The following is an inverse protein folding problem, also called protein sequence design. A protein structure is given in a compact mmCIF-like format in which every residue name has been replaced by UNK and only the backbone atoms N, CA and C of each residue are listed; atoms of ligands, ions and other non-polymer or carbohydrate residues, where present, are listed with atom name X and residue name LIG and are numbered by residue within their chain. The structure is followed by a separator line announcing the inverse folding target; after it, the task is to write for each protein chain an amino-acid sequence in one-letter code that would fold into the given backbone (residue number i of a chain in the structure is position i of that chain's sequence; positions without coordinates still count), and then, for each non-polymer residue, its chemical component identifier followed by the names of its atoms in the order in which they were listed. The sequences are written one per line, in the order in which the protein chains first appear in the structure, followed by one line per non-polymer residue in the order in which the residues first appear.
data_IF_885777906392
#
_entry.id   IF_885777906392
#
_cell.length_a   1.000
_cell.length_b   1.000
_cell.length_c   1.000
_cell.angle_alpha   90.00
_cell.angle_beta   90.00
_cell.angle_gamma   90.00
#
_symmetry.space_group_name_H-M   'P 1'
#
loop_
_entity.id
_entity.type
_entity.pdbx_description
1 polymer ?
#
# COMPACT_ATOMS: atom_id res chain seq x y z
N UNK A 1 5.48 2.16 -24.86
CA UNK A 1 6.62 3.09 -23.88
C UNK A 1 7.62 1.52 -24.06
N UNK A 2 9.09 1.90 -25.15
CA UNK A 2 10.02 0.63 -24.87
C UNK A 2 10.65 0.66 -23.15
N UNK A 3 11.14 -0.68 -22.67
CA UNK A 3 12.40 -0.31 -21.65
C UNK A 3 13.37 -0.01 -22.09
N UNK A 4 14.12 0.98 -21.22
CA UNK A 4 15.02 1.63 -21.35
C UNK A 4 15.96 0.32 -20.96
N UNK A 5 17.28 0.29 -21.24
CA UNK A 5 18.09 -0.49 -20.76
C UNK A 5 19.63 0.41 -20.76
N UNK A 6 19.80 0.72 -19.47
CA UNK A 6 21.04 1.54 -19.44
C UNK A 6 21.93 1.60 -17.90
N UNK A 7 23.01 1.56 -17.50
CA UNK A 7 23.35 1.14 -16.74
C UNK A 7 23.20 2.34 -15.49
N UNK A 8 23.00 2.26 -14.35
CA UNK A 8 22.68 3.26 -13.04
C UNK A 8 23.06 2.93 -11.96
N UNK A 9 23.42 3.79 -10.94
CA UNK A 9 23.58 3.16 -9.53
C UNK A 9 22.07 3.15 -8.77
N UNK A 10 21.35 1.63 -8.51
CA UNK A 10 20.18 2.17 -7.88
C UNK A 10 19.90 2.49 -6.41
N UNK A 11 21.16 2.79 -5.71
CA UNK A 11 21.00 3.60 -4.60
C UNK A 11 21.38 4.94 -4.57
N UNK A 12 21.65 5.96 -5.32
CA UNK A 12 21.24 7.03 -6.21
C UNK A 12 19.53 7.17 -6.43
N UNK A 13 18.73 6.47 -6.68
CA UNK A 13 17.94 6.10 -7.55
C UNK A 13 16.61 6.67 -6.06
N UNK A 14 17.17 5.73 -5.18
CA UNK A 14 16.15 5.58 -3.93
C UNK A 14 16.93 6.80 -2.63
N UNK A 15 17.78 7.23 -2.99
CA UNK A 15 18.39 8.37 -2.04
C UNK A 15 17.62 9.79 -2.69
N UNK A 16 17.67 9.97 -4.00
CA UNK A 16 16.84 11.01 -4.51
C UNK A 16 15.42 10.99 -3.89
N UNK A 17 14.72 9.54 -4.29
CA UNK A 17 13.06 9.49 -3.59
C UNK A 17 13.24 9.94 -2.44
N UNK A 18 14.08 8.98 -1.52
CA UNK A 18 13.86 9.59 0.05
C UNK A 18 13.79 11.08 -0.29
N UNK A 19 14.65 11.77 -0.50
CA UNK A 19 14.83 13.19 -0.53
C UNK A 19 13.57 13.90 -1.22
N UNK A 20 13.07 13.57 -1.74
CA UNK A 20 11.74 14.19 -2.12
C UNK A 20 10.58 14.25 -1.24
N UNK A 21 10.58 12.87 -0.66
CA UNK A 21 9.32 12.73 0.24
C UNK A 21 9.53 12.98 1.70
N UNK A 22 10.95 13.58 1.68
CA UNK A 22 11.56 13.95 3.25
C UNK A 22 10.39 14.67 3.85
N UNK A 23 9.92 16.16 3.11
CA UNK A 23 9.39 17.07 3.80
C UNK A 23 7.69 16.37 3.90
N UNK A 24 7.39 15.89 3.28
CA UNK A 24 5.73 14.92 3.76
C UNK A 24 5.77 13.82 4.84
N UNK A 25 7.29 13.39 5.07
CA UNK A 25 7.49 12.77 5.91
C UNK A 25 7.60 13.47 7.48
N UNK A 26 8.34 14.18 7.06
CA UNK A 26 8.59 15.42 8.54
C UNK A 26 7.29 16.15 9.00
N UNK A 27 6.78 16.67 7.69
CA UNK A 27 5.37 17.29 8.01
C UNK A 27 3.77 16.60 8.93
N UNK A 28 4.52 15.24 8.89
CA UNK A 28 3.47 14.08 9.14
C UNK A 28 4.08 13.40 10.77
N UNK A 29 5.16 14.03 10.85
CA UNK A 29 6.18 12.93 11.95
C UNK A 29 6.40 11.61 11.72
N UNK A 30 6.48 11.18 10.58
CA UNK A 30 6.50 9.81 10.16
C UNK A 30 8.01 9.88 9.83
N UNK A 31 9.01 8.82 10.92
CA UNK A 31 10.59 8.13 10.63
C UNK A 31 10.14 7.82 9.30
N UNK A 32 11.07 8.32 8.53
CA UNK A 32 11.63 7.62 6.70
C UNK A 32 12.79 7.02 6.94
N UNK A 33 13.07 6.25 6.77
CA UNK A 33 14.08 5.12 6.66
C UNK A 33 14.66 4.64 5.17
N UNK A 34 15.28 4.69 4.89
CA UNK A 34 16.29 3.79 3.36
C UNK A 34 17.28 2.74 4.29
N UNK A 35 16.72 1.56 3.64
CA UNK A 35 17.48 0.62 3.98
C UNK A 35 18.23 -0.37 2.66
N UNK A 36 19.35 -0.49 2.53
CA UNK A 36 19.91 -0.99 1.26
C UNK A 36 20.42 -2.46 1.31
N UNK A 37 19.88 -3.57 0.87
CA UNK A 37 20.44 -4.99 1.02
C UNK A 37 22.18 -5.02 0.77
N UNK A 38 22.67 -6.12 1.93
CA UNK A 38 24.54 -5.99 2.01
C UNK A 38 24.70 -6.26 0.44
N UNK A 39 23.85 -6.82 -0.29
CA UNK A 39 24.37 -7.77 -1.67
C UNK A 39 24.27 -6.57 -2.99
N UNK A 40 23.54 -5.50 -2.48
CA UNK A 40 22.85 -4.64 -3.43
C UNK A 40 24.67 -4.19 -4.47
N UNK A 41 24.43 -4.52 -6.10
CA UNK A 41 25.69 -3.87 -6.88
C UNK A 41 25.28 -2.66 -6.59
N UNK A 42 26.58 -2.02 -6.99
CA UNK A 42 26.78 -0.08 -7.29
C UNK A 42 26.11 0.22 -9.02
N UNK A 43 26.35 -0.54 -9.79
CA UNK A 43 25.76 -0.66 -11.04
C UNK A 43 25.02 -1.76 -10.85
N UNK A 44 23.61 -1.49 -12.04
CA UNK A 44 22.89 -2.15 -12.69
C UNK A 44 22.41 -1.67 -13.79
N UNK A 45 22.06 -3.02 -15.12
CA UNK A 45 21.63 -2.38 -16.07
C UNK A 45 20.17 -2.68 -15.97
N UNK A 46 19.42 -1.74 -16.24
CA UNK A 46 18.22 -1.48 -16.96
C UNK A 46 17.19 0.16 -16.73
N UNK A 47 16.15 -0.26 -16.39
CA UNK A 47 15.47 0.90 -16.58
C UNK A 47 14.96 2.09 -14.95
N UNK A 48 16.17 3.48 -15.01
CA UNK A 48 16.12 3.71 -13.52
C UNK A 48 14.93 4.50 -13.51
N UNK A 49 14.10 5.08 -14.92
CA UNK A 49 12.89 5.96 -14.77
C UNK A 49 11.77 4.97 -14.57
N UNK A 50 11.34 3.49 -14.36
CA UNK A 50 10.89 2.81 -14.44
C UNK A 50 10.96 2.16 -12.56
N UNK A 51 12.20 2.58 -12.51
CA UNK A 51 12.53 1.94 -10.70
C UNK A 51 11.81 3.26 -10.00
N UNK A 52 12.06 4.33 -10.59
CA UNK A 52 12.05 5.97 -9.73
C UNK A 52 10.35 5.57 -9.58
N UNK A 53 9.91 5.19 -10.75
CA UNK A 53 8.19 5.88 -10.89
C UNK A 53 7.22 4.76 -9.78
N UNK A 54 8.26 3.35 -9.49
CA UNK A 54 7.87 2.28 -9.03
C UNK A 54 7.92 2.64 -7.27
N UNK A 55 8.91 2.94 -7.11
CA UNK A 55 9.16 3.48 -5.70
C UNK A 55 8.48 4.43 -5.21
N UNK A 56 8.28 5.63 -6.18
CA UNK A 56 7.58 6.88 -6.15
C UNK A 56 5.67 6.72 -5.85
N UNK A 57 5.72 5.71 -6.10
CA UNK A 57 4.09 5.11 -6.70
C UNK A 57 4.12 4.30 -4.67
N UNK A 58 4.49 3.59 -4.55
CA UNK A 58 4.61 2.56 -3.45
C UNK A 58 5.23 3.43 -2.09
N UNK A 59 6.17 4.78 -1.73
CA UNK A 59 6.81 4.93 -1.19
C UNK A 59 5.13 6.38 -0.96
N UNK A 60 4.78 6.60 -2.01
CA UNK A 60 3.75 7.71 -1.92
C UNK A 60 2.39 7.33 -1.40
N UNK A 61 1.78 6.08 -1.44
CA UNK A 61 0.73 5.08 -0.76
C UNK A 61 1.33 4.88 0.89
N UNK A 62 2.64 4.74 1.10
CA UNK A 62 2.67 4.30 2.42
C UNK A 62 2.91 5.42 3.04
N UNK A 63 3.45 6.55 3.21
CA UNK A 63 3.48 7.86 3.40
C UNK A 63 1.86 8.70 3.76
N UNK A 64 0.95 8.25 3.03
CA UNK A 64 -0.36 9.02 2.14
C UNK A 64 -1.37 8.16 3.71
N UNK A 65 -0.81 7.07 4.19
CA UNK A 65 -1.94 6.18 4.77
C UNK A 65 -1.37 5.82 6.06
N UNK A 66 -0.07 5.96 6.45
CA UNK A 66 0.92 6.22 7.67
C UNK A 66 0.41 7.45 8.48
N UNK A 67 -0.51 7.69 9.38
CA UNK A 67 -0.47 8.64 10.31
C UNK A 67 0.69 9.07 11.30
N UNK A 68 1.31 7.93 11.80
CA UNK A 68 2.48 8.39 12.54
C UNK A 68 3.39 7.00 12.78
N UNK A 69 4.31 7.19 13.71
CA UNK A 69 5.69 5.91 13.31
C UNK A 69 6.71 5.90 12.10
N UNK A 70 6.75 4.96 11.88
CA UNK A 70 8.09 4.91 10.82
C UNK A 70 7.57 4.06 9.33
N UNK A 71 8.17 4.69 8.55
CA UNK A 71 7.93 3.82 6.84
C UNK A 71 9.45 3.91 6.55
N UNK A 72 9.74 2.64 6.15
CA UNK A 72 10.92 1.58 5.40
C UNK A 72 10.61 1.25 4.12
N UNK A 73 11.68 2.20 3.46
CA UNK A 73 12.39 1.78 1.98
C UNK A 73 12.92 1.13 1.94
N UNK A 74 13.07 -0.21 1.40
CA UNK A 74 14.13 -1.22 1.28
C UNK A 74 14.42 -1.48 -0.07
N UNK A 75 15.82 -1.57 -0.15
CA UNK A 75 15.80 -2.12 -2.32
C UNK A 75 17.10 -3.29 -1.98
N UNK A 76 16.85 -4.44 -2.16
CA UNK A 76 17.33 -5.80 -2.16
C UNK A 76 17.86 -5.94 -3.66
N UNK A 77 19.15 -6.80 -3.84
CA UNK A 77 19.84 -7.80 -5.04
C UNK A 77 19.32 -9.17 -4.82
N UNK A 78 19.00 -10.23 -5.96
CA UNK A 78 18.38 -11.27 -5.63
C UNK A 78 18.82 -12.11 -7.50
N UNK A 79 19.52 -13.26 -7.02
CA UNK A 79 18.67 -14.05 -8.40
C UNK A 79 17.70 -14.67 -8.24
N UNK A 80 17.02 -14.79 -9.64
CA UNK A 80 15.70 -15.51 -9.26
C UNK A 80 16.51 -17.02 -9.77
N UNK A 81 15.65 -18.23 -9.76
CA UNK A 81 15.86 -19.78 -9.80
C UNK A 81 16.72 -19.94 -11.40
N UNK A 82 16.20 -18.88 -12.23
CA UNK A 82 17.30 -19.15 -13.49
C UNK A 82 18.75 -18.27 -13.90
N UNK A 83 18.89 -17.78 -12.44
CA UNK A 83 20.33 -17.15 -12.88
C UNK A 83 20.26 -15.70 -13.33
N UNK A 84 18.77 -15.17 -12.99
CA UNK A 84 18.86 -13.93 -13.61
C UNK A 84 18.76 -12.78 -12.43
N UNK A 85 19.43 -11.47 -12.67
CA UNK A 85 19.00 -10.79 -11.45
C UNK A 85 18.29 -9.97 -11.24
N UNK A 86 17.26 -9.78 -10.23
CA UNK A 86 16.33 -8.67 -9.64
C UNK A 86 16.86 -8.02 -8.82
N UNK A 87 15.97 -6.92 -9.02
CA UNK A 87 15.69 -5.91 -7.72
C UNK A 87 14.70 -6.04 -7.36
N UNK A 88 14.64 -5.98 -5.48
CA UNK A 88 13.17 -5.98 -4.71
C UNK A 88 12.66 -5.02 -4.33
N UNK A 89 11.99 -4.35 -4.15
CA UNK A 89 11.51 -3.02 -3.79
C UNK A 89 10.77 -3.49 -2.42
N UNK A 90 11.16 -3.79 -1.30
CA UNK A 90 9.75 -3.41 -0.27
C UNK A 90 9.51 -2.02 0.37
N UNK A 91 8.39 -1.56 0.69
CA UNK A 91 7.86 -0.77 1.81
C UNK A 91 7.41 -1.03 2.72
N UNK A 92 7.88 -1.14 4.23
CA UNK A 92 7.40 -1.53 5.35
C UNK A 92 6.91 -0.19 6.09
N UNK A 93 5.39 -0.41 6.24
CA UNK A 93 4.23 0.78 7.62
C UNK A 93 4.33 -0.18 8.46
N UNK A 94 4.10 0.47 9.63
CA UNK A 94 3.52 -0.05 10.79
C UNK A 94 2.17 -0.68 10.46
N UNK A 95 2.03 -1.82 11.13
CA UNK A 95 0.85 -3.06 11.18
C UNK A 95 -0.35 -1.91 11.64
N UNK A 96 -1.54 -1.27 11.18
CA UNK A 96 -2.15 -0.97 11.36
C UNK A 96 -3.43 -2.71 11.64
N UNK A 97 -3.75 -2.29 13.43
CA UNK A 97 -4.30 -3.76 13.28
C UNK A 97 -6.12 -3.32 12.75
N UNK A 98 -5.94 -3.54 11.94
CA UNK A 98 -7.32 -3.50 10.72
C UNK A 98 -8.89 -4.35 11.41
N UNK A 99 -8.22 -4.88 12.99
CA UNK A 99 -9.58 -5.63 13.68
C UNK A 99 -9.86 -4.34 14.09
N UNK A 100 -8.74 -3.45 15.55
CA UNK A 100 -9.06 -2.44 16.28
C UNK A 100 -10.06 -1.70 15.34
N UNK A 101 -9.08 -0.77 14.01
CA UNK A 101 -9.52 0.06 12.94
C UNK A 101 -11.35 -0.22 13.29
N UNK A 102 -11.82 -1.66 12.70
CA UNK A 102 -12.82 -1.83 12.08
C UNK A 102 -13.86 -1.96 13.20
N UNK A 103 -13.42 -1.99 14.29
CA UNK A 103 -14.25 -1.63 15.69
C UNK A 103 -14.60 -0.13 15.79
N UNK A 104 -13.74 0.21 15.79
CA UNK A 104 -13.26 2.04 16.02
C UNK A 104 -14.44 2.76 15.26
N UNK A 105 -14.49 2.13 13.55
CA UNK A 105 -15.15 2.80 12.54
C UNK A 105 -16.73 1.89 12.65
N UNK A 106 -17.11 1.05 13.48
CA UNK A 106 -18.32 0.42 13.59
C UNK A 106 -18.76 0.98 15.11
N UNK A 107 -17.98 1.71 15.96
CA UNK A 107 -18.61 2.20 16.85
C UNK A 107 -18.90 3.59 16.45
N UNK A 108 -18.34 4.37 15.96
CA UNK A 108 -18.49 5.77 15.41
C UNK A 108 -20.07 6.06 14.27
N UNK A 109 -20.17 4.54 13.27
CA UNK A 109 -21.02 4.20 12.73
C UNK A 109 -22.23 4.45 13.75
N UNK A 110 -22.48 3.87 14.99
CA UNK A 110 -23.66 3.81 15.79
C UNK A 110 -23.91 5.28 16.31
N UNK A 111 -22.53 5.83 17.16
CA UNK A 111 -23.14 6.89 17.85
C UNK A 111 -23.24 7.80 16.73
N UNK A 112 -23.03 8.31 15.57
CA UNK A 112 -23.22 9.56 14.56
C UNK A 112 -24.31 8.90 13.90
N UNK A 113 -24.90 8.03 14.30
CA UNK A 113 -25.93 7.35 13.12
C UNK A 113 -25.75 7.78 11.23
N UNK A 114 -24.46 7.18 11.33
CA UNK A 114 -23.91 7.40 9.87
C UNK A 114 -24.76 6.09 9.40
N UNK A 115 -24.70 6.46 8.24
CA UNK A 115 -24.76 4.41 7.35
C UNK A 115 -23.66 3.92 7.06
N UNK A 116 -23.93 2.39 7.25
CA UNK A 116 -22.61 1.95 7.92
C UNK A 116 -22.26 1.35 5.98
N UNK A 117 -20.39 1.98 6.19
CA UNK A 117 -19.60 1.61 5.15
C UNK A 117 -19.14 0.57 4.95
N UNK A 118 -19.13 0.29 3.65
CA UNK A 118 -18.61 -1.34 3.39
C UNK A 118 -17.20 -1.37 3.60
N UNK A 119 -16.79 -2.40 4.79
CA UNK A 119 -15.20 -2.21 5.03
C UNK A 119 -15.09 -3.66 4.34
N UNK A 120 -14.00 -3.70 3.83
CA UNK A 120 -13.46 -5.38 3.15
C UNK A 120 -11.96 -5.51 3.69
N UNK A 121 -11.54 -6.60 4.06
CA UNK A 121 -10.76 -6.99 4.62
C UNK A 121 -9.24 -6.92 3.63
N UNK A 122 -8.24 -6.86 3.53
CA UNK A 122 -7.08 -7.49 2.73
C UNK A 122 -6.00 -8.23 3.66
N UNK A 123 -6.36 -9.44 3.44
CA UNK A 123 -5.29 -10.78 4.38
C UNK A 123 -4.08 -10.63 3.35
N UNK A 124 -2.99 -11.16 4.00
CA UNK A 124 -1.79 -11.46 3.50
C UNK A 124 -1.55 -13.12 3.43
N UNK A 125 -2.31 -13.82 4.31
CA UNK A 125 -2.47 -15.11 4.26
C UNK A 125 -4.13 -15.35 4.58
N UNK A 126 -4.75 -16.13 3.72
CA UNK A 126 -6.20 -16.54 4.08
C UNK A 126 -5.61 -18.32 4.75
N UNK A 127 -5.68 -17.90 5.81
CA UNK A 127 -5.31 -18.97 6.89
C UNK A 127 -7.33 -19.37 7.06
N UNK A 128 -7.31 -20.55 7.30
CA UNK A 128 -8.97 -21.40 7.68
C UNK A 128 -9.38 -20.60 9.48
N UNK A 129 -9.66 -19.31 9.46
CA UNK A 129 -10.45 -18.64 10.41
C UNK A 129 -10.24 -17.64 10.41
N UNK A 130 -9.17 -16.71 9.19
CA UNK A 130 -9.12 -15.37 9.46
C UNK A 130 -10.34 -14.53 8.94
N UNK A 131 -10.96 -15.23 8.04
CA UNK A 131 -12.24 -14.61 7.26
C UNK A 131 -13.47 -14.79 8.55
N UNK A 132 -13.53 -15.69 9.70
CA UNK A 132 -14.63 -15.60 10.89
C UNK A 132 -14.18 -14.21 11.94
N UNK A 133 -12.84 -14.57 11.71
CA UNK A 133 -12.14 -13.44 12.84
C UNK A 133 -12.65 -11.38 12.41
N UNK A 134 -12.28 -11.60 10.29
CA UNK A 134 -12.81 -10.26 10.25
C UNK A 134 -14.89 -9.73 10.51
N UNK A 135 -14.98 -10.93 9.95
CA UNK A 135 -16.48 -10.95 10.07
C UNK A 135 -16.98 -10.51 11.50
N UNK A 136 -16.50 -11.34 12.48
CA UNK A 136 -16.78 -10.95 14.36
C UNK A 136 -16.42 -9.73 14.78
N UNK A 137 -15.39 -8.87 13.86
CA UNK A 137 -15.01 -7.93 14.48
C UNK A 137 -16.16 -6.21 13.39
N UNK A 138 -16.69 -6.96 12.31
CA UNK A 138 -17.51 -6.13 11.42
C UNK A 138 -17.51 -5.55 10.10
N UNK A 139 -16.49 -6.02 10.03
CA UNK A 139 -15.45 -6.02 8.35
C UNK A 139 -17.20 -7.12 7.48
N UNK A 140 -16.89 -6.52 6.59
CA UNK A 140 -18.01 -7.00 5.58
C UNK A 140 -17.85 -8.20 4.13
N UNK A 141 -16.89 -8.10 4.59
CA UNK A 141 -16.06 -9.13 3.29
C UNK A 141 -14.47 -9.36 3.12
N UNK A 142 -13.88 -10.05 2.40
CA UNK A 142 -12.57 -10.34 2.50
C UNK A 142 -11.84 -10.29 1.40
N UNK A 143 -10.90 -10.28 1.21
CA UNK A 143 -10.02 -10.70 0.01
C UNK A 143 -8.35 -10.62 0.54
N UNK A 144 -8.21 -11.72 -0.51
CA UNK A 144 -6.57 -12.48 -0.09
C UNK A 144 -5.52 -11.27 -0.86
N UNK A 145 -4.24 -11.51 -0.40
CA UNK A 145 -3.05 -10.63 -1.24
C UNK A 145 -1.85 -11.43 -1.52
N UNK A 146 -1.66 -12.01 -2.40
CA UNK A 146 -1.23 -10.72 -3.79
C UNK A 146 -3.15 -11.37 -4.28
N UNK A 147 -4.40 -10.44 -4.81
CA UNK A 147 -5.46 -10.56 -5.33
C UNK A 147 -5.07 -10.11 -6.82
N UNK A 148 -5.68 -11.33 -7.60
CA UNK A 148 -6.26 -10.73 -9.28
C UNK A 148 -7.22 -9.42 -9.09
N UNK A 149 -7.10 -8.89 -10.48
CA UNK A 149 -8.07 -7.74 -10.65
C UNK A 149 -9.48 -7.99 -10.80
N UNK A 150 -9.85 -9.27 -11.48
CA UNK A 150 -11.45 -9.70 -11.45
C UNK A 150 -11.37 -9.96 -9.78
N UNK A 151 -10.63 -10.55 -8.74
CA UNK A 151 -11.72 -11.04 -7.32
C UNK A 151 -11.70 -9.54 -6.80
N UNK A 152 -10.84 -8.15 -6.99
CA UNK A 152 -10.80 -6.84 -6.81
C UNK A 152 -12.53 -6.54 -7.23
N UNK A 153 -12.20 -6.55 -8.91
CA UNK A 153 -13.34 -6.30 -9.38
C UNK A 153 -14.67 -6.59 -8.65
N UNK A 154 -15.05 -7.89 -8.65
CA UNK A 154 -15.90 -8.25 -8.41
C UNK A 154 -17.13 -8.21 -6.60
N UNK A 155 -15.99 -7.53 -5.99
CA UNK A 155 -15.95 -7.22 -4.87
C UNK A 155 -16.36 -5.50 -4.76
N UNK A 156 -15.92 -4.82 -5.54
CA UNK A 156 -16.19 -3.48 -6.01
C UNK A 156 -17.62 -3.46 -6.46
N UNK A 157 -18.12 -4.63 -7.32
CA UNK A 157 -19.10 -4.27 -8.26
C UNK A 157 -20.34 -4.63 -6.66
N UNK A 158 -19.74 -5.74 -5.58
CA UNK A 158 -20.79 -6.25 -4.70
C UNK A 158 -21.21 -5.17 -3.77
N UNK A 159 -19.85 -4.47 -3.98
CA UNK A 159 -20.28 -3.86 -2.37
C UNK A 159 -20.64 -2.07 -2.54
N UNK A 160 -20.05 -1.61 -4.00
CA UNK A 160 -20.60 -0.28 -4.34
C UNK A 160 -21.10 0.49 -5.74
N UNK A 161 -22.01 -0.40 -6.08
CA UNK A 161 -23.11 -0.36 -6.87
C UNK A 161 -23.72 0.41 -7.35
N UNK A 162 -23.98 1.57 -6.29
CA UNK A 162 -24.76 2.82 -6.59
C UNK A 162 -24.38 4.18 -7.28
N UNK A 163 -24.09 4.52 -8.24
CA UNK A 163 -23.68 5.84 -8.76
C UNK A 163 -24.91 7.05 -7.89
N UNK A 164 -25.75 6.85 -7.77
CA UNK A 164 -27.14 7.71 -7.57
C UNK A 164 -27.30 8.23 -5.94
N UNK A 165 -25.47 8.11 -5.18
CA UNK A 165 -25.99 8.84 -4.43
C UNK A 165 -25.20 10.02 -3.43
N UNK A 166 -24.01 10.47 -4.23
CA UNK A 166 -23.23 10.94 -3.75
C UNK A 166 -23.91 12.83 -4.58
N UNK A 167 -24.91 12.97 -5.22
CA UNK A 167 -25.40 14.02 -5.14
C UNK A 167 -26.39 14.77 -4.33
N UNK A 168 -26.60 14.18 -3.46
CA UNK A 168 -27.80 14.85 -2.55
C UNK A 168 -27.71 15.76 -1.15
N UNK A 169 -26.40 16.16 -1.17
CA UNK A 169 -26.08 17.46 -0.35
C UNK A 169 -25.70 18.73 -1.51
N UNK A 170 -26.79 19.11 -1.88
CA UNK A 170 -27.03 20.38 -2.38
C UNK A 170 -28.31 20.95 -2.74
N UNK A 171 -28.87 20.80 -1.67
CA UNK A 171 -30.35 21.45 -1.75
C UNK A 171 -30.08 21.69 -0.43
N UNK A 172 -29.85 23.05 0.03
CA UNK A 172 -29.86 23.65 1.06
C UNK A 172 -30.74 25.01 0.17
N UNK A 173 -31.83 25.20 0.89
CA UNK A 173 -32.82 25.74 0.39
C UNK A 173 -32.77 27.55 0.23
#
# INVERSE_FOLDING_TARGET
MELENIEFNPAIVVQEIKDLFAVQAEQKNIDLQVELGPSLPQQVQGDPLRLRQVIINLLGNALKFTEQGKVTLSLNFAMNIDGLPYLYVNVLEPVLDGYETTKAIRLQEKQENKGRLPIVAMTAHAMIGDREKCLQVGMDDYISKPMKLTQLKEILERWFHDKDKINDSTSIG
#
